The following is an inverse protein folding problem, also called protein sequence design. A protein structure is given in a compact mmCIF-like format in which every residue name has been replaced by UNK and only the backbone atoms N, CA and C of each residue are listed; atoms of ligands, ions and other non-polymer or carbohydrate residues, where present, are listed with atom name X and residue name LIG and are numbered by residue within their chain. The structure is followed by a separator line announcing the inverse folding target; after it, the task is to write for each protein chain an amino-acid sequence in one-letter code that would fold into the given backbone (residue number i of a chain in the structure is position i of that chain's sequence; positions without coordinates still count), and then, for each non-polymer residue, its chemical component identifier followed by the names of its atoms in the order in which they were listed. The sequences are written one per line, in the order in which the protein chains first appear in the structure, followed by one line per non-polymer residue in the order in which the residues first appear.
data_IF_080052893705
#
_entry.id   IF_080052893705
#
_cell.length_a   1.000
_cell.length_b   1.000
_cell.length_c   1.000
_cell.angle_alpha   90.00
_cell.angle_beta   90.00
_cell.angle_gamma   90.00
#
_symmetry.space_group_name_H-M   'P 1'
#
loop_
_entity.id
_entity.type
_entity.pdbx_description
1 polymer ?
#
# COMPACT_ATOMS: atom_id res chain seq x y z
N UNK A 1 11.02 10.53 6.99
CA UNK A 1 10.71 9.64 8.02
C UNK A 1 9.89 8.83 7.03
N UNK A 2 9.74 7.23 6.85
CA UNK A 2 9.52 6.42 6.53
C UNK A 2 8.26 4.95 7.51
N UNK A 3 6.96 4.85 7.49
CA UNK A 3 6.82 4.23 8.48
C UNK A 3 5.98 3.00 8.06
N UNK A 4 6.36 1.88 8.78
CA UNK A 4 6.20 0.57 8.46
C UNK A 4 5.33 -0.06 9.15
N UNK A 5 4.18 -0.86 9.14
CA UNK A 5 3.77 -1.92 10.18
C UNK A 5 4.82 -2.82 10.06
N UNK A 6 4.76 -2.80 11.36
CA UNK A 6 6.02 -3.91 12.14
C UNK A 6 5.17 -5.46 12.02
N UNK A 7 6.26 -6.17 11.95
CA UNK A 7 5.73 -7.60 11.67
C UNK A 7 7.51 -8.19 12.41
N UNK A 8 7.29 -9.55 12.97
CA UNK A 8 8.39 -10.45 13.34
C UNK A 8 9.60 -10.76 12.51
N UNK A 9 8.94 -10.50 11.05
CA UNK A 9 9.76 -10.67 9.71
C UNK A 9 9.93 -9.81 8.51
N UNK A 10 9.78 -7.96 10.00
CA UNK A 10 9.57 -7.33 8.80
C UNK A 10 11.38 -6.95 8.19
N UNK A 11 11.18 -6.91 6.84
CA UNK A 11 12.53 -6.48 6.39
C UNK A 11 12.96 -4.97 6.31
N UNK A 12 13.88 -4.36 6.80
CA UNK A 12 13.95 -2.64 6.93
C UNK A 12 14.47 -2.20 5.64
N UNK A 13 15.01 -2.93 4.49
CA UNK A 13 15.21 -2.78 3.10
C UNK A 13 14.00 -2.81 1.97
N UNK A 14 12.45 -3.63 2.48
CA UNK A 14 11.77 -3.65 1.69
C UNK A 14 10.30 -3.23 2.51
N UNK A 15 9.04 -2.68 1.81
CA UNK A 15 7.91 -1.80 2.09
C UNK A 15 7.38 -3.27 2.12
N UNK A 16 6.20 -3.73 3.07
CA UNK A 16 5.12 -4.23 2.62
C UNK A 16 4.14 -4.21 1.61
N UNK A 17 3.64 -4.71 0.56
CA UNK A 17 2.92 -4.82 -0.30
C UNK A 17 1.89 -4.59 0.12
N UNK A 18 1.52 -4.88 1.16
CA UNK A 18 -0.01 -4.92 2.31
C UNK A 18 -0.05 -3.28 2.57
N UNK A 19 -1.04 -2.35 2.77
CA UNK A 19 -1.18 -1.02 2.53
C UNK A 19 -2.44 -0.72 3.31
N UNK A 20 -3.19 0.43 4.38
CA UNK A 20 -4.17 0.31 4.45
C UNK A 20 -5.02 1.61 4.04
N UNK A 21 -6.12 1.62 3.18
CA UNK A 21 -6.56 2.13 2.00
C UNK A 21 -8.02 2.52 2.61
N UNK A 22 -8.54 3.65 2.27
CA UNK A 22 -9.97 3.97 2.33
C UNK A 22 -11.06 3.37 0.96
N UNK A 23 -11.84 2.36 1.97
CA UNK A 23 -12.45 1.93 0.60
C UNK A 23 -13.75 2.94 0.43
N UNK A 24 -14.78 3.45 -0.45
CA UNK A 24 -15.87 4.12 -0.55
C UNK A 24 -17.32 3.67 -1.56
N UNK A 25 -18.03 3.24 -1.03
CA UNK A 25 -18.68 2.64 -1.49
C UNK A 25 -20.14 3.43 -1.42
N UNK A 26 -20.39 4.16 -2.76
CA UNK A 26 -21.27 5.18 -3.18
C UNK A 26 -22.46 4.45 -3.35
N UNK A 27 -23.63 5.34 -2.98
CA UNK A 27 -25.23 5.23 -3.03
C UNK A 27 -25.58 3.36 -2.16
N UNK A 28 -24.49 2.80 -1.26
CA UNK A 28 -24.85 1.55 -0.47
C UNK A 28 -26.24 2.07 -0.30
N UNK A 29 -27.11 0.67 -0.21
CA UNK A 29 -28.80 0.85 -0.19
C UNK A 29 -28.26 0.73 1.76
N UNK A 30 -28.96 1.30 2.63
CA UNK A 30 -29.09 1.46 4.11
C UNK A 30 -28.75 1.04 4.90
N UNK A 31 -29.76 -0.49 4.24
CA UNK A 31 -29.70 -2.17 5.15
C UNK A 31 -28.17 -2.53 5.55
N UNK A 32 -27.37 -2.39 4.72
CA UNK A 32 -25.68 -2.92 4.53
C UNK A 32 -24.97 -1.85 5.35
N UNK A 33 -25.34 -0.31 6.07
CA UNK A 33 -24.62 0.40 6.55
C UNK A 33 -24.12 -0.16 8.27
N UNK A 34 -24.78 -1.36 8.33
CA UNK A 34 -24.68 -2.09 9.79
C UNK A 34 -23.55 -2.48 9.81
N UNK A 35 -22.46 -2.74 10.79
CA UNK A 35 -20.63 -2.60 10.91
C UNK A 35 -20.38 -3.92 10.29
N UNK A 36 -21.41 -5.14 11.04
CA UNK A 36 -20.94 -6.37 10.82
C UNK A 36 -21.15 -6.72 9.14
N UNK A 37 -22.59 -5.74 8.69
CA UNK A 37 -22.68 -5.95 6.88
C UNK A 37 -21.38 -5.54 6.32
N UNK A 38 -20.96 -4.05 6.47
CA UNK A 38 -20.29 -3.47 5.88
C UNK A 38 -18.96 -3.70 5.82
N UNK A 39 -18.24 -4.63 7.19
CA UNK A 39 -16.47 -5.59 7.45
C UNK A 39 -17.00 -6.70 6.32
N UNK A 40 -18.21 -7.26 6.59
CA UNK A 40 -18.50 -8.79 5.68
C UNK A 40 -18.09 -8.36 3.71
N UNK A 41 -18.56 -7.26 3.14
CA UNK A 41 -18.20 -6.61 2.11
C UNK A 41 -16.83 -6.50 1.85
N UNK A 42 -16.30 -5.62 2.83
CA UNK A 42 -15.01 -5.15 3.28
C UNK A 42 -13.96 -6.35 3.02
N UNK A 43 -14.63 -7.62 3.56
CA UNK A 43 -13.89 -8.74 3.07
C UNK A 43 -13.35 -9.25 2.19
N UNK A 44 -14.42 -8.70 1.00
CA UNK A 44 -13.76 -9.62 -0.31
C UNK A 44 -13.00 -8.37 -0.97
N UNK A 45 -12.67 -7.22 -0.47
CA UNK A 45 -11.41 -6.66 -0.67
C UNK A 45 -10.18 -6.76 -0.20
N UNK A 46 -10.40 -6.99 1.06
CA UNK A 46 -9.04 -7.40 1.85
C UNK A 46 -9.69 -7.13 3.76
N UNK A 47 -8.68 -6.87 4.59
CA UNK A 47 -8.76 -7.36 5.72
C UNK A 47 -9.50 -5.64 6.44
N UNK A 48 -10.70 -5.54 7.07
CA UNK A 48 -11.40 -4.49 7.00
C UNK A 48 -11.16 -4.48 8.63
N UNK A 49 -10.67 -2.99 8.42
CA UNK A 49 -9.72 -2.08 10.17
C UNK A 49 -11.20 -1.67 10.92
N UNK A 50 -11.73 -0.54 10.40
CA UNK A 50 -12.82 0.35 10.86
C UNK A 50 -13.67 0.91 10.03
N UNK A 51 -14.81 1.53 10.44
CA UNK A 51 -15.31 2.68 9.73
C UNK A 51 -15.41 4.17 9.95
N UNK A 52 -15.34 5.20 9.07
CA UNK A 52 -15.46 6.70 9.75
C UNK A 52 -16.66 6.50 10.51
N UNK A 53 -16.67 7.99 11.16
CA UNK A 53 -17.36 8.70 12.21
C UNK A 53 -18.95 9.04 11.41
N UNK A 54 -18.93 9.27 10.06
CA UNK A 54 -20.09 9.52 9.18
C UNK A 54 -20.70 8.34 8.79
N UNK A 55 -19.99 7.59 8.40
CA UNK A 55 -21.09 5.93 8.32
C UNK A 55 -21.01 5.00 9.42
N UNK A 56 -20.20 5.45 10.64
CA UNK A 56 -20.66 4.76 11.79
C UNK A 56 -21.77 5.64 12.94
N UNK A 57 -22.30 6.76 12.11
CA UNK A 57 -23.25 7.43 12.96
C UNK A 57 -24.41 7.57 12.55
N UNK A 58 -24.31 7.02 10.83
CA UNK A 58 -25.13 7.21 9.72
C UNK A 58 -25.75 8.65 9.14
N UNK A 59 -24.97 9.93 9.89
CA UNK A 59 -24.44 11.06 9.82
C UNK A 59 -24.67 11.24 7.90
N UNK A 60 -23.93 10.90 7.23
CA UNK A 60 -24.12 11.24 5.70
C UNK A 60 -24.49 9.14 5.07
N UNK A 61 -25.29 8.97 4.88
CA UNK A 61 -26.09 7.97 4.57
C UNK A 61 -26.01 7.51 2.58
N UNK A 62 -25.64 8.25 2.17
CA UNK A 62 -25.24 8.24 1.16
C UNK A 62 -24.13 7.70 0.16
N UNK A 63 -22.75 7.62 1.40
CA UNK A 63 -21.25 6.80 1.35
C UNK A 63 -21.43 6.09 2.35
N UNK A 64 -20.77 4.80 1.99
CA UNK A 64 -20.53 4.57 3.49
C UNK A 64 -18.69 4.38 3.02
N UNK A 65 -17.76 4.28 4.01
CA UNK A 65 -16.02 4.26 4.02
C UNK A 65 -16.05 3.46 5.11
N UNK A 66 -15.44 2.72 4.45
CA UNK A 66 -14.44 1.37 5.35
C UNK A 66 -12.66 1.64 4.72
N UNK A 67 -12.10 1.29 6.17
CA UNK A 67 -10.72 1.39 5.83
C UNK A 67 -10.75 -0.38 6.05
N UNK A 68 -9.79 -0.22 4.89
CA UNK A 68 -9.25 -1.77 4.36
C UNK A 68 -7.81 -1.77 4.23
N UNK A 69 -7.17 -2.83 4.60
CA UNK A 69 -6.07 -3.57 4.59
C UNK A 69 -6.07 -4.16 3.00
N UNK A 70 -5.05 -3.96 2.18
CA UNK A 70 -5.63 -4.41 1.11
C UNK A 70 -3.86 -5.01 0.46
N UNK A 71 -3.83 -5.78 -0.47
CA UNK A 71 -2.68 -6.23 -0.77
C UNK A 71 -2.31 -5.72 -2.65
N UNK A 72 -1.24 -4.76 -2.37
CA UNK A 72 -0.92 -4.54 -3.88
C UNK A 72 -0.54 -4.72 -4.71
N UNK A 73 0.04 -6.27 -4.51
CA UNK A 73 0.06 -6.72 -5.57
C UNK A 73 -0.82 -8.07 -6.13
N UNK A 74 -1.85 -7.65 -5.68
CA UNK A 74 -3.07 -8.63 -5.91
C UNK A 74 -4.05 -7.70 -7.04
N UNK A 75 -5.11 -8.33 -7.88
CA UNK A 75 -5.67 -7.64 -8.33
C UNK A 75 -6.99 -6.46 -8.05
N UNK A 76 -7.25 -5.54 -7.80
CA UNK A 76 -8.13 -4.73 -7.44
C UNK A 76 -9.77 -4.69 -7.54
N UNK A 77 -10.32 -5.16 -6.76
CA UNK A 77 -11.78 -5.30 -7.31
C UNK A 77 -12.33 -4.43 -7.51
N UNK A 78 -12.56 -3.75 -8.62
CA UNK A 78 -13.67 -2.24 -8.70
C UNK A 78 -14.90 -2.64 -8.74
N UNK A 79 -15.48 -3.82 -8.73
CA UNK A 79 -17.09 -3.44 -8.10
C UNK A 79 -17.20 -4.87 -7.67
N UNK A 80 -18.24 -5.10 -6.84
CA UNK A 80 -18.86 -6.07 -5.82
C UNK A 80 -20.45 -6.43 -6.08
N UNK A 81 -20.79 -7.79 -6.50
CA UNK A 81 -22.24 -8.21 -6.59
C UNK A 81 -22.88 -8.31 -4.73
N UNK A 82 -23.89 -7.93 -4.58
CA UNK A 82 -24.43 -7.90 -3.49
C UNK A 82 -26.01 -8.31 -3.45
N UNK A 83 -26.73 -9.31 -2.73
CA UNK A 83 -28.18 -9.59 -2.97
C UNK A 83 -28.89 -9.28 -2.04
N UNK A 84 -29.85 -8.54 -2.23
CA UNK A 84 -30.87 -8.36 -1.81
C UNK A 84 -32.09 -9.01 -2.10
N UNK A 85 -32.30 -10.28 -1.21
CA UNK A 85 -33.68 -11.37 -1.42
C UNK A 85 -33.04 -11.81 -3.06
N UNK A 86 -34.45 -11.71 -4.04
CA UNK A 86 -34.14 -12.05 -5.61
C UNK A 86 -32.82 -11.42 -6.25
N UNK A 87 -32.79 -10.62 -5.78
CA UNK A 87 -32.04 -9.13 -6.74
C UNK A 87 -30.10 -9.09 -6.38
N UNK A 88 -29.71 -8.62 -7.26
CA UNK A 88 -28.16 -8.42 -7.25
C UNK A 88 -28.43 -7.14 -8.11
N UNK A 89 -27.65 -6.51 -6.91
CA UNK A 89 -27.00 -5.04 -7.55
C UNK A 89 -25.30 -5.05 -7.56
N UNK A 90 -24.80 -4.73 -8.49
CA UNK A 90 -23.37 -4.19 -8.77
C UNK A 90 -22.94 -2.70 -8.07
N UNK A 91 -22.43 -2.96 -6.53
CA UNK A 91 -21.89 -1.98 -6.05
C UNK A 91 -20.59 -1.50 -6.30
N UNK A 92 -20.06 -0.22 -7.10
CA UNK A 92 -18.72 0.02 -7.23
C UNK A 92 -17.85 0.10 -6.38
N UNK A 93 -16.45 0.13 -6.24
CA UNK A 93 -15.39 0.07 -4.83
C UNK A 93 -14.87 1.20 -5.82
N UNK A 94 -14.37 2.16 -4.79
CA UNK A 94 -13.72 3.41 -4.83
C UNK A 94 -12.39 3.22 -4.01
N UNK A 95 -11.55 2.92 -4.45
CA UNK A 95 -10.16 3.12 -3.18
C UNK A 95 -9.43 4.70 -3.82
N UNK A 96 -9.35 5.28 -2.11
CA UNK A 96 -8.70 6.62 -1.85
C UNK A 96 -6.91 6.99 -2.03
N UNK A 97 -6.29 7.59 -2.23
CA UNK A 97 -5.23 7.61 -2.31
C UNK A 97 -4.54 6.42 -2.38
N UNK A 98 -4.59 5.27 -3.49
CA UNK A 98 -3.83 4.31 -3.52
C UNK A 98 -2.68 4.48 -3.79
N UNK A 99 -1.08 3.69 -3.27
CA UNK A 99 -0.49 3.82 -3.99
C UNK A 99 0.25 2.98 -4.45
N UNK A 100 1.23 3.55 -5.80
CA UNK A 100 1.88 2.65 -6.39
C UNK A 100 3.02 1.48 -5.62
N UNK A 101 3.26 0.13 -5.84
CA UNK A 101 3.81 -0.45 -5.04
C UNK A 101 5.17 -1.23 -6.23
N UNK A 102 6.15 -0.96 -6.39
CA UNK A 102 7.25 -1.13 -6.81
C UNK A 102 7.50 -2.80 -6.94
N UNK A 103 6.78 -3.99 -7.61
CA UNK A 103 7.59 -5.24 -7.46
C UNK A 103 8.96 -5.20 -7.93
N UNK A 104 9.80 -4.55 -7.92
CA UNK A 104 11.29 -4.41 -7.94
C UNK A 104 12.13 -4.22 -7.39
N UNK A 105 11.55 -3.28 -6.75
CA UNK A 105 12.58 -2.50 -5.66
C UNK A 105 12.08 -2.51 -4.09
N UNK A 106 10.73 -3.18 -4.54
CA UNK A 106 9.33 -3.74 -2.89
C UNK A 106 9.35 -2.53 -2.40
N UNK A 107 9.07 -1.58 -2.72
CA UNK A 107 8.81 0.20 -2.35
C UNK A 107 7.40 0.64 -2.91
N UNK A 108 6.47 1.19 -1.73
CA UNK A 108 5.86 2.16 -2.38
C UNK A 108 6.12 3.26 -3.29
N UNK A 109 4.78 3.84 -3.82
CA UNK A 109 5.10 5.61 -4.36
C UNK A 109 5.25 5.34 -5.87
N UNK A 110 6.31 4.14 -6.57
CA UNK A 110 6.05 3.92 -8.11
C UNK A 110 5.79 2.54 -8.21
N UNK A 111 5.76 2.94 -10.24
CA UNK A 111 5.54 1.39 -10.60
C UNK A 111 6.74 1.13 -11.21
N UNK A 112 7.08 -0.65 -11.14
CA UNK A 112 8.69 -1.14 -11.84
C UNK A 112 9.05 -0.35 -13.20
N UNK A 113 8.15 0.84 -13.74
CA UNK A 113 8.99 0.96 -15.07
C UNK A 113 9.41 2.35 -14.47
N UNK A 114 9.42 3.29 -13.37
CA UNK A 114 9.64 4.75 -13.05
C UNK A 114 10.41 4.02 -11.39
N UNK A 115 11.42 2.87 -11.66
CA UNK A 115 11.99 2.35 -10.68
C UNK A 115 13.63 2.71 -10.98
N UNK A 116 13.96 3.92 -9.89
CA UNK A 116 15.44 4.16 -10.08
C UNK A 116 16.55 3.58 -9.61
N UNK A 117 16.48 1.85 -9.00
CA UNK A 117 17.27 1.39 -9.14
C UNK A 117 17.35 0.62 -10.48
N UNK A 118 16.60 0.04 -11.10
CA UNK A 118 16.69 -0.40 -12.24
C UNK A 118 17.35 0.68 -13.59
N UNK A 119 17.12 1.94 -13.09
CA UNK A 119 17.78 2.92 -13.87
C UNK A 119 19.18 2.95 -13.14
N UNK A 120 19.45 2.96 -12.62
CA UNK A 120 21.06 2.71 -12.16
C UNK A 120 21.86 1.95 -13.23
N UNK A 121 22.70 2.68 -13.86
CA UNK A 121 23.78 2.14 -15.20
C UNK A 121 24.48 0.35 -14.00
N UNK A 122 24.79 -0.67 -14.68
CA UNK A 122 25.64 -1.61 -14.02
C UNK A 122 26.92 -1.53 -13.65
N UNK A 123 27.22 0.28 -13.32
CA UNK A 123 28.93 0.58 -13.43
C UNK A 123 29.19 1.56 -12.44
N UNK A 124 29.36 0.90 -10.75
CA UNK A 124 29.72 1.55 -9.74
C UNK A 124 30.73 0.60 -9.27
N UNK A 125 31.61 0.38 -9.58
CA UNK A 125 32.92 -0.84 -9.68
C UNK A 125 33.97 -0.02 -9.89
N UNK A 126 34.12 0.55 -10.92
CA UNK A 126 35.13 2.10 -11.26
C UNK A 126 34.86 3.13 -10.38
N UNK A 127 34.74 3.09 -8.78
CA UNK A 127 35.18 4.06 -8.17
C UNK A 127 36.42 4.10 -8.39
N UNK A 128 37.51 5.13 -8.27
CA UNK A 128 39.31 4.34 -8.31
C UNK A 128 39.25 4.41 -6.66
N UNK A 129 40.10 3.50 -5.91
CA UNK A 129 40.11 3.59 -4.80
C UNK A 129 40.36 4.92 -3.70
N UNK A 130 40.03 5.51 -3.19
CA UNK A 130 40.33 6.59 -2.44
C UNK A 130 41.90 6.81 -2.22
N UNK A 131 42.31 7.76 -3.21
CA UNK A 131 43.70 8.14 -2.37
C UNK A 131 44.26 8.07 -1.38
N UNK A 132 45.52 7.65 -0.94
CA UNK A 132 46.02 7.71 0.22
C UNK A 132 46.38 9.11 0.28
N UNK A 133 45.95 9.11 1.57
CA UNK A 133 46.26 10.67 2.64
C UNK A 133 47.49 10.57 2.72
N UNK A 134 48.07 12.09 2.25
CA UNK A 134 49.42 12.37 2.66
C UNK A 134 50.31 11.56 3.45
N UNK A 135 49.79 11.12 4.64
CA UNK A 135 50.20 10.46 6.38
C UNK A 135 50.48 8.95 5.68
N UNK A 136 49.76 8.21 4.97
CA UNK A 136 49.95 7.16 4.48
C UNK A 136 51.03 6.67 3.94
N UNK A 137 51.65 8.11 3.00
CA UNK A 137 52.44 7.96 2.36
C UNK A 137 53.88 8.02 2.56
N UNK A 138 54.04 8.65 4.44
CA UNK A 138 55.13 8.92 5.25
C UNK A 138 55.59 7.30 6.02
N UNK A 139 54.78 6.80 6.13
CA UNK A 139 54.60 5.82 7.29
C UNK A 139 55.62 4.08 6.15
N UNK A 140 55.25 4.26 4.80
CA UNK A 140 56.21 3.67 3.63
C UNK A 140 57.76 3.68 3.40
N UNK A 141 57.85 5.49 3.76
CA UNK A 141 59.19 5.49 3.66
C UNK A 141 59.78 5.37 4.71
N UNK A 142 59.67 4.97 5.69
CA UNK A 142 60.50 4.84 7.34
C UNK A 142 60.10 3.54 7.72
N UNK A 143 60.00 2.76 6.91
CA UNK A 143 59.65 0.89 7.25
C UNK A 143 61.05 0.30 6.35
#
# INVERSE_FOLDING_TARGET
MRVFKWTPTLNPREESPTFPVWVHLSELPIQFFDREALFSIALLLGTPLKTDVSTATLVQPSVARVYVEINLLEPLQTKISLGIGTEVIIQPVIYERLPKYCGACKHLGHDKDKCYEKLRPANRDDRPPPIPDEEDLRVKLDA
#
